data_IF_623687891968
#
_entry.id   IF_623687891968
#
_cell.length_a   1.000
_cell.length_b   1.000
_cell.length_c   1.000
_cell.angle_alpha   90.00
_cell.angle_beta   90.00
_cell.angle_gamma   90.00
#
_symmetry.space_group_name_H-M   'P 1'
#
loop_
_entity.id
_entity.type
_entity.pdbx_description
1 polymer ?
#
# COMPACT_ATOMS: atom_id res chain seq x y z
N UNK A 1 -2.41 14.99 25.00
CA UNK A 1 -1.38 14.20 24.68
C UNK A 1 -1.20 12.79 24.41
N UNK A 2 -1.23 12.70 23.21
CA UNK A 2 -1.69 10.89 22.96
C UNK A 2 -0.38 10.03 23.07
N UNK A 3 -0.51 9.32 24.02
CA UNK A 3 1.07 8.26 24.22
C UNK A 3 1.19 7.38 23.21
N UNK A 4 2.01 7.82 22.48
CA UNK A 4 2.91 6.86 21.50
C UNK A 4 3.37 6.05 22.18
N UNK A 5 2.52 4.68 22.71
CA UNK A 5 3.72 3.66 22.66
C UNK A 5 3.84 2.94 21.78
N UNK A 6 5.31 2.70 21.45
CA UNK A 6 5.54 2.37 19.80
C UNK A 6 5.48 0.38 20.63
N UNK A 7 4.62 0.81 19.32
CA UNK A 7 4.11 -0.74 18.87
C UNK A 7 4.71 -1.63 18.21
N UNK A 8 5.45 -2.61 18.66
CA UNK A 8 6.34 -3.19 17.74
C UNK A 8 5.37 -4.10 16.55
N UNK A 9 6.08 -4.45 15.16
CA UNK A 9 4.94 -5.62 14.22
C UNK A 9 4.54 -6.48 15.11
N UNK A 10 3.94 -7.44 15.43
CA UNK A 10 3.41 -8.57 15.68
C UNK A 10 4.20 -9.91 14.45
N UNK A 11 4.48 -11.06 15.08
CA UNK A 11 4.68 -12.13 14.12
C UNK A 11 3.71 -12.66 13.06
N UNK A 12 2.25 -12.56 13.50
CA UNK A 12 1.18 -12.48 12.67
C UNK A 12 1.24 -11.43 11.46
N UNK A 13 1.36 -10.43 11.50
CA UNK A 13 1.67 -9.20 10.42
C UNK A 13 2.66 -9.73 9.99
N UNK A 14 3.48 -9.60 10.44
CA UNK A 14 5.23 -10.20 9.43
C UNK A 14 4.40 -11.68 8.79
N UNK A 15 3.89 -12.66 9.00
CA UNK A 15 3.48 -13.33 8.05
C UNK A 15 2.68 -12.98 7.08
N UNK A 16 1.80 -12.29 6.95
CA UNK A 16 0.57 -11.53 6.50
C UNK A 16 1.68 -10.44 5.36
N UNK A 17 2.62 -9.80 5.71
CA UNK A 17 2.66 -8.92 5.27
C UNK A 17 4.14 -9.76 4.26
N UNK A 18 4.60 -10.78 4.22
CA UNK A 18 5.81 -11.92 3.56
C UNK A 18 4.59 -12.40 2.69
N UNK A 19 3.61 -12.57 2.82
CA UNK A 19 2.58 -13.38 1.84
C UNK A 19 2.01 -12.60 1.39
N UNK A 20 1.78 -11.16 1.43
CA UNK A 20 0.80 -10.08 0.38
C UNK A 20 2.23 -9.82 -0.34
N UNK A 21 3.95 -10.01 0.11
CA UNK A 21 4.26 -9.77 -0.72
C UNK A 21 4.78 -10.30 -2.04
N UNK A 22 4.61 -11.74 -1.71
CA UNK A 22 4.68 -12.93 -2.52
C UNK A 22 3.95 -12.60 -3.35
N UNK A 23 2.81 -12.15 -3.32
CA UNK A 23 1.48 -11.78 -4.06
C UNK A 23 1.78 -10.62 -5.09
N UNK A 24 2.56 -9.56 -4.46
CA UNK A 24 3.44 -8.15 -5.12
C UNK A 24 3.88 -8.39 -6.01
N UNK A 25 4.98 -9.48 -5.71
CA UNK A 25 6.34 -10.08 -6.74
C UNK A 25 5.02 -10.85 -7.90
N UNK A 26 4.29 -11.48 -8.01
CA UNK A 26 3.06 -12.35 -8.72
C UNK A 26 2.12 -11.46 -9.70
N UNK A 27 2.20 -9.92 -8.78
CA UNK A 27 1.72 -9.00 -9.59
C UNK A 27 2.32 -8.52 -10.59
N UNK A 28 3.05 -7.79 -10.54
CA UNK A 28 4.30 -7.12 -11.03
C UNK A 28 5.06 -8.18 -12.26
N UNK A 29 4.90 -9.03 -11.95
CA UNK A 29 5.56 -9.88 -12.92
C UNK A 29 4.89 -10.55 -14.07
N UNK A 30 3.15 -10.50 -13.58
CA UNK A 30 2.27 -10.84 -14.79
C UNK A 30 1.83 -9.13 -15.57
N UNK A 31 2.03 -8.47 -14.64
CA UNK A 31 1.39 -7.06 -15.40
C UNK A 31 2.38 -6.33 -16.08
N UNK A 32 4.10 -6.60 -15.57
CA UNK A 32 4.37 -5.57 -16.33
C UNK A 32 5.90 -6.18 -17.12
N UNK A 33 6.14 -7.94 -16.90
CA UNK A 33 6.80 -8.43 -17.57
C UNK A 33 8.04 -8.66 -16.53
N UNK A 34 7.96 -8.59 -15.24
CA UNK A 34 9.02 -8.32 -14.38
C UNK A 34 9.70 -9.96 -13.95
N UNK A 35 10.99 -10.19 -13.72
CA UNK A 35 11.26 -10.92 -12.60
C UNK A 35 10.41 -11.03 -11.43
N UNK A 36 10.37 -12.07 -10.48
CA UNK A 36 9.60 -12.16 -9.25
C UNK A 36 10.63 -11.62 -8.27
N UNK A 37 11.97 -11.21 -9.03
CA UNK A 37 13.09 -10.57 -7.73
C UNK A 37 13.33 -9.50 -7.94
N UNK A 38 12.57 -8.89 -9.02
CA UNK A 38 12.70 -7.46 -9.52
C UNK A 38 12.25 -6.50 -8.13
N UNK A 39 11.36 -7.01 -7.67
CA UNK A 39 10.51 -6.44 -6.51
C UNK A 39 11.53 -6.37 -4.95
N UNK A 40 11.27 -5.05 -4.74
CA UNK A 40 12.15 -5.21 -2.92
C UNK A 40 10.75 -4.97 -2.19
N UNK A 41 11.15 -5.78 -0.63
CA UNK A 41 10.58 -5.84 0.49
C UNK A 41 11.73 -5.32 1.34
N UNK A 42 11.05 -3.92 2.14
CA UNK A 42 11.96 -3.63 3.18
C UNK A 42 11.55 -3.23 4.05
N UNK A 43 12.10 -4.27 5.15
CA UNK A 43 11.45 -4.33 6.80
C UNK A 43 11.52 -2.84 7.83
N UNK A 44 10.35 -2.90 8.70
CA UNK A 44 10.50 -1.35 9.41
C UNK A 44 9.65 -2.00 10.60
N UNK A 45 9.91 -1.25 11.82
CA UNK A 45 9.35 -1.37 12.81
C UNK A 45 7.67 -1.65 12.90
N UNK A 46 7.46 -1.05 11.96
CA UNK A 46 5.63 -1.31 12.00
C UNK A 46 5.15 -2.03 10.77
N UNK A 47 5.77 -2.75 9.88
CA UNK A 47 5.54 -3.34 8.83
C UNK A 47 6.53 -3.44 7.61
N UNK A 48 6.41 -2.92 6.69
CA UNK A 48 7.27 -3.38 5.18
C UNK A 48 6.89 -2.07 4.06
N UNK A 49 7.63 -1.80 3.47
CA UNK A 49 7.96 -1.14 2.30
C UNK A 49 7.95 -1.63 1.04
N UNK A 50 7.19 -2.14 -0.08
CA UNK A 50 6.98 -2.66 -1.39
C UNK A 50 7.64 -1.41 -2.41
N UNK A 51 8.74 -2.22 -3.38
CA UNK A 51 8.66 -1.30 -4.24
C UNK A 51 9.29 -1.96 -5.51
N UNK A 52 8.51 -1.09 -6.46
CA UNK A 52 8.89 -2.18 -8.02
C UNK A 52 9.09 -0.82 -9.19
N UNK A 53 10.61 -0.88 -9.62
CA UNK A 53 11.10 0.07 -10.14
C UNK A 53 11.27 -0.31 -11.61
N UNK A 54 10.07 -0.62 -12.39
CA UNK A 54 10.25 -1.13 -13.77
C UNK A 54 10.48 0.34 -14.89
N UNK A 55 10.98 -0.33 -16.31
CA UNK A 55 10.99 1.62 -17.19
C UNK A 55 9.79 2.57 -17.48
N UNK A 56 8.96 2.17 -17.26
CA UNK A 56 8.10 2.96 -17.57
C UNK A 56 6.86 2.80 -16.08
N UNK A 57 7.37 2.47 -14.79
CA UNK A 57 6.53 2.02 -13.87
C UNK A 57 7.13 1.65 -12.16
N UNK A 58 6.63 3.06 -11.82
CA UNK A 58 7.39 3.00 -10.20
C UNK A 58 5.91 2.61 -9.37
N UNK A 59 6.44 1.40 -8.11
CA UNK A 59 5.05 1.48 -7.17
C UNK A 59 5.88 1.15 -5.87
N UNK A 60 5.48 2.35 -4.85
CA UNK A 60 5.68 1.76 -3.79
C UNK A 60 4.78 1.96 -3.09
N UNK A 61 4.84 0.98 -2.13
CA UNK A 61 3.30 0.38 -1.09
C UNK A 61 4.13 -0.03 0.15
N UNK A 62 3.43 1.43 1.34
CA UNK A 62 4.01 0.70 2.82
C UNK A 62 2.81 0.34 3.44
N UNK A 63 3.17 -0.93 3.95
CA UNK A 63 2.41 -1.96 4.69
C UNK A 63 2.61 -1.92 5.90
N UNK A 64 1.29 -1.23 6.97
CA UNK A 64 2.09 -0.93 8.35
C UNK A 64 0.63 -2.33 8.83
N UNK A 65 1.28 -2.41 9.81
CA UNK A 65 0.11 -2.90 11.37
C UNK A 65 -0.17 -1.87 11.87
N UNK A 66 0.47 -1.12 12.77
CA UNK A 66 0.57 0.38 12.94
C UNK A 66 1.13 1.55 12.39
N UNK A 67 -0.07 2.19 12.57
CA UNK A 67 0.34 3.32 12.21
C UNK A 67 0.67 4.55 13.07
N UNK A 68 0.57 4.44 14.26
CA UNK A 68 0.84 5.22 15.35
C UNK A 68 0.44 6.44 15.04
N UNK A 69 -0.91 6.59 14.84
CA UNK A 69 -1.17 7.87 14.34
C UNK A 69 -0.84 9.31 13.82
N UNK A 70 0.31 8.17 12.63
CA UNK A 70 0.57 8.86 11.52
C UNK A 70 -0.15 9.32 10.41
N UNK A 71 -0.59 10.76 10.66
CA UNK A 71 -1.25 11.20 9.48
C UNK A 71 -2.97 11.00 10.16
N UNK A 72 -2.90 10.77 11.36
CA UNK A 72 -4.26 10.29 11.73
C UNK A 72 -4.96 8.59 11.01
N UNK A 73 -3.93 8.04 10.76
CA UNK A 73 -4.58 6.98 9.66
C UNK A 73 -4.77 5.66 10.55
N UNK A 74 -5.86 4.56 10.01
CA UNK A 74 -5.99 3.47 10.83
C UNK A 74 -4.42 2.60 10.92
N UNK A 75 -4.64 1.57 11.96
CA UNK A 75 -3.69 0.24 11.79
C UNK A 75 -4.24 -0.62 10.62
N UNK A 76 -3.45 -1.37 10.55
CA UNK A 76 -3.85 -2.51 9.52
C UNK A 76 -3.87 -1.73 7.88
N UNK A 77 -3.00 -0.97 7.69
CA UNK A 77 -3.23 0.03 6.41
C UNK A 77 -2.05 -0.53 5.69
N UNK A 78 -2.63 -0.16 4.13
CA UNK A 78 -1.77 -0.09 3.01
C UNK A 78 -1.51 1.05 2.35
N UNK A 79 -0.64 1.70 2.02
CA UNK A 79 -0.71 3.25 1.89
C UNK A 79 0.31 3.20 0.54
N UNK A 80 -0.28 3.76 -0.96
CA UNK A 80 0.29 3.81 -1.94
C UNK A 80 0.86 5.54 -1.68
N UNK A 81 2.19 5.02 -1.63
CA UNK A 81 3.24 6.24 -1.61
C UNK A 81 3.60 6.89 -2.39
N UNK A 82 4.19 6.15 -3.49
CA UNK A 82 5.15 6.59 -5.00
C UNK A 82 3.75 5.78 -5.73
N UNK A 83 3.70 6.43 -7.04
CA UNK A 83 2.89 5.86 -7.94
C UNK A 83 3.11 6.52 -9.57
N UNK A 84 3.74 6.32 -9.99
CA UNK A 84 4.63 6.87 -11.28
C UNK A 84 4.03 5.69 -12.89
N UNK A 85 3.69 6.20 -13.90
CA UNK A 85 3.51 5.59 -15.05
C UNK A 85 3.99 6.46 -16.34
N UNK A 86 4.75 5.48 -17.09
CA UNK A 86 5.09 6.52 -18.39
C UNK A 86 6.26 7.23 -18.31
N UNK A 87 6.91 7.95 -19.12
CA UNK A 87 7.92 9.13 -19.36
C UNK A 87 7.65 10.31 -18.97
N UNK A 88 7.59 10.90 -17.24
CA UNK A 88 7.36 11.85 -16.65
C UNK A 88 6.14 12.24 -16.00
N UNK A 89 6.56 11.42 -14.75
CA UNK A 89 5.39 11.60 -13.62
C UNK A 89 3.68 11.59 -13.86
N UNK A 90 3.52 10.97 -14.76
CA UNK A 90 1.79 10.60 -15.60
C UNK A 90 1.33 9.67 -14.60
N UNK A 91 0.09 10.07 -14.25
CA UNK A 91 -0.51 8.63 -13.05
C UNK A 91 -1.41 8.17 -14.31
N UNK A 92 -1.08 7.63 -15.03
CA UNK A 92 -2.44 6.84 -15.82
C UNK A 92 -3.36 5.83 -14.89
N UNK A 93 -4.34 6.44 -14.83
CA UNK A 93 -5.62 6.15 -14.20
C UNK A 93 -6.12 4.68 -14.34
N UNK A 94 -6.03 4.38 -15.31
CA UNK A 94 -6.39 2.63 -15.79
C UNK A 94 -5.28 1.55 -14.74
N UNK A 95 -3.85 2.21 -14.90
CA UNK A 95 -3.04 1.22 -14.13
C UNK A 95 -2.87 1.84 -12.56
N UNK A 96 -3.54 2.72 -12.09
CA UNK A 96 -3.75 3.48 -10.67
C UNK A 96 -4.93 2.33 -10.17
N UNK A 97 -6.20 2.21 -11.01
CA UNK A 97 -6.90 1.48 -11.23
C UNK A 97 -7.01 -0.31 -10.77
N UNK A 98 -5.97 -0.66 -11.68
CA UNK A 98 -5.65 -2.13 -11.51
C UNK A 98 -5.00 -2.47 -10.21
N UNK A 99 -3.80 -1.37 -9.91
CA UNK A 99 -3.02 -1.73 -8.42
C UNK A 99 -4.09 -1.57 -7.42
N UNK A 100 -5.03 -0.58 -7.92
CA UNK A 100 -6.10 -0.88 -6.56
C UNK A 100 -7.21 -1.84 -6.22
N UNK A 101 -7.61 -2.33 -7.72
CA UNK A 101 -7.80 -3.98 -7.39
C UNK A 101 -7.03 -4.84 -6.95
N UNK A 102 -5.20 -4.95 -7.33
CA UNK A 102 -4.61 -6.00 -6.83
C UNK A 102 -4.82 -5.66 -5.08
N UNK A 103 -4.60 -4.35 -4.58
CA UNK A 103 -4.45 -4.16 -3.40
C UNK A 103 -6.05 -4.32 -2.70
N UNK A 104 -7.19 -3.86 -3.04
CA UNK A 104 -8.48 -4.58 -2.12
C UNK A 104 -8.46 -5.86 -2.49
N UNK A 105 -7.88 -7.35 -3.37
CA UNK A 105 -8.33 -8.19 -3.30
C UNK A 105 -7.17 -8.53 -2.41
N UNK A 106 -5.99 -8.38 -2.70
CA UNK A 106 -4.95 -9.49 -1.72
C UNK A 106 -4.54 -8.67 -0.55
N UNK A 107 -4.53 -7.34 -0.54
CA UNK A 107 -4.80 -6.44 0.85
C UNK A 107 -6.01 -7.24 1.63
N UNK A 108 -6.96 -7.09 1.66
CA UNK A 108 -8.28 -7.52 2.34
C UNK A 108 -7.77 -9.06 2.30
N UNK A 109 -7.78 -9.98 1.45
CA UNK A 109 -7.03 -11.59 1.89
C UNK A 109 -5.87 -11.54 2.91
N UNK A 110 -5.07 -10.71 3.22
CA UNK A 110 -3.71 -10.96 3.91
C UNK A 110 -4.44 -10.14 5.49
N UNK A 111 -5.19 -9.89 5.30
CA UNK A 111 -6.29 -9.10 6.78
C UNK A 111 -6.17 -7.57 7.05
N UNK A 112 -5.06 -6.79 5.78
CA UNK A 112 -5.26 -5.23 5.59
C UNK A 112 -6.90 -4.77 5.48
N UNK A 113 -7.12 -3.60 5.64
CA UNK A 113 -8.28 -3.16 6.25
C UNK A 113 -8.73 -1.64 5.21
N UNK A 114 -7.77 -1.09 5.18
CA UNK A 114 -7.59 0.43 4.93
C UNK A 114 -6.39 0.58 3.44
N UNK A 115 -6.67 1.52 2.88
CA UNK A 115 -5.99 1.76 1.72
C UNK A 115 -5.82 3.77 1.73
N UNK A 116 -4.38 3.74 2.19
CA UNK A 116 -4.29 5.73 1.83
C UNK A 116 -3.43 6.03 0.58
N UNK A 117 -3.85 7.07 0.04
CA UNK A 117 -3.05 7.36 -0.81
C UNK A 117 -2.05 8.99 -0.75
N UNK A 118 -0.91 9.20 -0.71
CA UNK A 118 -0.01 10.44 -0.81
C UNK A 118 -0.27 11.24 -1.83
N UNK A 119 -0.36 10.49 -3.04
CA UNK A 119 -0.44 11.37 -4.24
C UNK A 119 -1.50 11.30 -4.54
N UNK A 120 -2.33 12.40 -4.80
CA UNK A 120 -3.78 12.75 -5.59
C UNK A 120 -3.74 12.45 -6.64
N UNK A 121 -4.13 10.97 -7.35
CA UNK A 121 -4.49 10.55 -8.27
C UNK A 121 -5.72 10.60 -8.50
N UNK A 122 -6.75 10.03 -7.22
CA UNK A 122 -7.67 9.92 -7.02
C UNK A 122 -8.49 10.40 -5.44
N UNK A 123 -9.91 11.08 -5.72
CA UNK A 123 -10.85 11.53 -4.68
C UNK A 123 -11.60 10.25 -4.31
N UNK A 124 -11.66 9.69 -2.80
CA UNK A 124 -12.58 8.74 -2.09
C UNK A 124 -14.01 9.50 -2.03
N UNK A 125 -15.13 8.58 -2.27
CA UNK A 125 -16.18 9.39 -2.18
C UNK A 125 -16.36 9.34 -0.44
N UNK A 126 -17.27 9.90 -0.11
CA UNK A 126 -17.54 10.13 1.11
C UNK A 126 -18.03 8.88 2.17
N UNK A 127 -18.81 8.16 1.69
CA UNK A 127 -19.65 6.60 1.77
C UNK A 127 -18.48 5.73 2.48
N UNK A 128 -17.06 5.90 1.76
CA UNK A 128 -16.30 4.82 1.59
C UNK A 128 -14.84 5.68 2.56
N UNK A 129 -14.92 6.97 2.54
CA UNK A 129 -14.03 7.69 3.04
C UNK A 129 -13.98 7.37 4.53
N UNK A 130 -12.46 7.23 5.45
CA UNK A 130 -12.03 7.45 6.83
C UNK A 130 -12.08 8.78 7.10
N UNK A 131 -12.82 9.47 8.18
CA UNK A 131 -12.99 10.60 8.36
C UNK A 131 -11.45 11.19 9.73
N UNK A 132 -11.27 12.48 9.15
CA UNK A 132 -10.17 12.71 9.99
C UNK A 132 -8.80 12.28 9.39
N UNK A 133 -8.78 11.92 8.71
CA UNK A 133 -7.88 11.51 8.36
C UNK A 133 -6.92 12.67 7.53
N UNK A 134 -5.97 12.93 7.28
CA UNK A 134 -5.01 13.80 6.82
C UNK A 134 -4.37 13.74 5.08
N UNK A 135 -4.58 12.51 4.82
CA UNK A 135 -4.30 12.13 3.50
C UNK A 135 -5.89 10.93 3.02
N UNK A 136 -6.20 11.27 1.83
CA UNK A 136 -7.31 10.24 1.57
C UNK A 136 -6.84 9.22 2.15
N UNK A 137 -7.94 8.55 2.54
CA UNK A 137 -8.13 7.12 3.18
C UNK A 137 -9.66 6.39 2.86
N UNK A 138 -9.55 5.37 2.78
CA UNK A 138 -11.34 4.52 2.67
C UNK A 138 -10.82 3.24 3.33
N UNK A 139 -11.67 2.70 3.54
CA UNK A 139 -11.82 1.29 4.33
C UNK A 139 -11.95 0.11 2.89
N UNK A 140 -11.32 -1.05 3.06
CA UNK A 140 -12.36 -2.16 2.36
C UNK A 140 -13.24 -2.59 2.84
N UNK A 141 -14.21 -2.71 1.72
CA UNK A 141 -15.54 -3.22 1.48
C UNK A 141 -15.64 -4.58 2.06
#
# INVERSE_FOLDING_TARGET
MTNITNKTLSTIAAHRIKDLFDDFCIYVAKRYGASYDDAICDWNCVGATFRYFGRNIHIQLKIWEHSNGHNNLPDYIIIVSDFVTGSGNAQDETEFRALCHFIFERGTRHGFKHLAVETPIVTFTKEVAVPNTLIPCMKFA
#
